data_IF_525787935652
#
_entry.id   IF_525787935652
#
_cell.length_a   1.000
_cell.length_b   1.000
_cell.length_c   1.000
_cell.angle_alpha   90.00
_cell.angle_beta   90.00
_cell.angle_gamma   90.00
#
_symmetry.space_group_name_H-M   'P 1'
#
loop_
_entity.id
_entity.type
_entity.pdbx_description
1 polymer ?
#
# COMPACT_ATOMS: atom_id res chain seq x y z
N UNK A 1 10.03 -3.56 8.90
CA UNK A 1 10.27 -4.78 9.90
C UNK A 1 8.72 -5.73 9.91
N UNK A 2 9.12 -7.61 9.78
CA UNK A 2 8.09 -8.24 9.60
C UNK A 2 7.86 -8.63 11.39
N UNK A 3 6.56 -8.85 11.67
CA UNK A 3 6.51 -9.33 12.55
C UNK A 3 6.47 -10.73 12.91
N UNK A 4 7.62 -11.21 13.87
CA UNK A 4 7.97 -12.68 14.26
C UNK A 4 7.15 -13.71 14.38
N UNK A 5 6.17 -13.63 14.41
CA UNK A 5 5.12 -14.73 14.82
C UNK A 5 3.68 -14.76 13.37
N UNK A 6 4.18 -14.32 11.73
CA UNK A 6 3.28 -14.15 11.26
C UNK A 6 3.88 -14.01 9.72
N UNK A 7 4.38 -15.48 9.42
CA UNK A 7 5.44 -15.35 8.21
C UNK A 7 4.70 -15.30 6.97
N UNK A 8 3.21 -14.83 6.92
CA UNK A 8 2.07 -14.03 5.87
C UNK A 8 1.78 -12.86 6.14
N UNK A 9 2.70 -12.27 7.33
CA UNK A 9 2.58 -10.55 7.25
C UNK A 9 3.32 -9.34 7.06
N UNK A 10 3.08 -9.02 5.72
CA UNK A 10 3.86 -7.68 5.03
C UNK A 10 3.03 -7.34 3.72
N UNK A 11 3.69 -6.21 3.24
CA UNK A 11 3.65 -6.25 1.86
C UNK A 11 4.02 -7.04 1.02
N UNK A 12 4.22 -7.23 -0.47
CA UNK A 12 4.58 -8.10 -0.88
C UNK A 12 5.65 -7.46 -1.28
N UNK A 13 7.10 -8.42 -2.00
CA UNK A 13 8.24 -8.14 -2.37
C UNK A 13 8.18 -6.63 -3.49
N UNK A 14 8.66 -5.74 -2.66
CA UNK A 14 8.92 -4.26 -3.40
C UNK A 14 10.28 -4.43 -4.73
N UNK A 15 10.61 -5.07 -4.19
CA UNK A 15 11.74 -5.47 -5.35
C UNK A 15 11.57 -5.39 -6.67
N UNK A 16 10.81 -6.72 -6.72
CA UNK A 16 10.55 -7.25 -7.72
C UNK A 16 9.21 -6.25 -8.58
N UNK A 17 8.74 -5.37 -8.25
CA UNK A 17 7.84 -4.20 -8.58
C UNK A 17 8.53 -3.17 -9.54
N UNK A 18 9.64 -2.53 -9.02
CA UNK A 18 10.63 -1.95 -9.69
C UNK A 18 11.06 -2.21 -11.32
N UNK A 19 11.31 -3.74 -11.32
CA UNK A 19 11.53 -4.38 -12.07
C UNK A 19 10.88 -4.55 -13.73
N UNK A 20 9.36 -4.81 -13.54
CA UNK A 20 7.94 -4.82 -14.11
C UNK A 20 7.32 -3.67 -14.30
N UNK A 21 7.90 -2.73 -13.82
CA UNK A 21 6.89 -1.31 -14.23
C UNK A 21 6.84 -1.16 -15.51
N UNK A 22 5.60 -0.54 -15.90
CA UNK A 22 4.39 -0.58 -15.01
C UNK A 22 3.25 -1.24 -14.85
N UNK A 23 3.56 -2.61 -16.05
CA UNK A 23 2.56 -3.20 -15.69
C UNK A 23 2.62 -4.68 -14.15
N UNK A 24 3.71 -4.69 -13.57
CA UNK A 24 3.30 -5.09 -12.30
C UNK A 24 2.60 -4.40 -11.10
N UNK A 25 2.50 -3.39 -11.23
CA UNK A 25 2.03 -2.26 -10.67
C UNK A 25 0.39 -2.38 -10.12
N UNK A 26 -0.44 -3.10 -11.04
CA UNK A 26 -1.34 -3.56 -11.08
C UNK A 26 -2.03 -4.66 -10.24
N UNK A 27 -0.95 -5.82 -10.57
CA UNK A 27 -0.87 -6.57 -9.93
C UNK A 27 -0.38 -6.70 -7.86
N UNK A 28 0.54 -5.65 -8.06
CA UNK A 28 0.89 -5.47 -6.64
C UNK A 28 -0.27 -4.66 -5.80
N UNK A 29 -0.90 -4.03 -6.32
CA UNK A 29 -2.52 -3.14 -5.92
C UNK A 29 -3.09 -4.39 -5.52
N UNK A 30 -3.46 -5.10 -6.30
CA UNK A 30 -4.57 -6.09 -6.01
C UNK A 30 -4.14 -7.39 -5.01
N UNK A 31 -2.29 -7.99 -4.84
CA UNK A 31 -1.74 -8.49 -3.66
C UNK A 31 -2.10 -7.48 -2.25
N UNK A 32 -1.63 -6.51 -2.44
CA UNK A 32 -2.10 -5.25 -1.27
C UNK A 32 -3.46 -5.39 -1.21
N UNK A 33 -4.13 -4.86 -1.60
CA UNK A 33 -5.80 -5.37 -1.61
C UNK A 33 -6.13 -6.67 -0.49
N UNK A 34 -5.69 -7.76 -0.95
CA UNK A 34 -5.97 -9.42 -0.75
C UNK A 34 -5.19 -8.95 0.63
N UNK A 35 -4.26 -8.63 0.99
CA UNK A 35 -3.44 -8.56 2.26
C UNK A 35 -4.22 -7.82 3.57
N UNK A 36 -4.97 -6.40 3.07
CA UNK A 36 -5.24 -5.50 3.87
C UNK A 36 -6.74 -6.29 4.98
N UNK A 37 -7.26 -6.99 3.45
CA UNK A 37 -8.81 -7.34 3.67
C UNK A 37 -8.74 -8.55 4.51
N UNK A 38 -7.19 -9.50 4.40
CA UNK A 38 -7.14 -10.61 4.90
C UNK A 38 -6.76 -10.50 6.74
N UNK A 39 -6.19 -9.29 6.83
CA UNK A 39 -5.09 -8.89 7.90
C UNK A 39 -6.29 -7.66 8.77
N UNK A 40 -6.75 -6.70 7.94
CA UNK A 40 -7.59 -5.48 9.01
C UNK A 40 -8.67 -5.68 8.21
N UNK A 41 -9.77 -6.72 9.68
CA UNK A 41 -10.37 -6.87 9.97
C UNK A 41 -11.62 -5.34 10.03
N UNK A 42 -11.76 -4.38 10.14
CA UNK A 42 -12.26 -3.50 10.49
C UNK A 42 -12.49 -2.30 9.42
N UNK A 43 -11.42 -2.64 8.23
CA UNK A 43 -12.27 -2.39 7.12
C UNK A 43 -13.57 -3.17 6.72
N UNK A 44 -13.97 -2.21 6.06
CA UNK A 44 -15.54 -2.50 5.24
C UNK A 44 -14.88 -3.10 3.54
N UNK A 45 -14.93 -4.41 3.09
CA UNK A 45 -14.71 -4.69 1.65
C UNK A 45 -14.98 -3.75 0.63
N UNK A 46 -15.81 -3.46 1.03
CA UNK A 46 -16.51 -2.28 -0.45
C UNK A 46 -16.05 -0.61 -0.13
N UNK A 47 -15.31 -0.52 0.96
CA UNK A 47 -14.87 0.85 1.41
C UNK A 47 -13.52 0.80 1.45
N UNK A 48 -12.80 0.29 0.65
CA UNK A 48 -11.23 0.27 0.62
C UNK A 48 -11.02 -0.23 -0.99
N UNK A 49 -10.52 1.44 -1.16
CA UNK A 49 -9.77 1.89 -2.31
C UNK A 49 -8.29 1.90 -2.36
N UNK A 50 -7.35 1.58 -3.41
CA UNK A 50 -6.14 1.58 -3.08
C UNK A 50 -5.70 2.09 -4.64
N UNK A 51 -4.60 2.74 -4.64
CA UNK A 51 -3.85 3.37 -5.51
C UNK A 51 -2.75 3.35 -5.91
N UNK A 52 -1.64 3.11 -7.18
CA UNK A 52 -0.27 2.84 -7.00
C UNK A 52 -0.27 3.70 -7.98
N UNK A 53 1.14 4.70 -7.79
CA UNK A 53 1.53 5.18 -8.81
C UNK A 53 3.16 5.94 -8.86
N UNK A 54 3.86 5.77 -10.12
CA UNK A 54 5.21 6.08 -10.08
C UNK A 54 5.15 7.67 -9.52
N UNK A 55 6.35 7.82 -8.28
CA UNK A 55 6.26 9.20 -7.16
C UNK A 55 7.31 9.82 -7.62
N UNK A 56 7.89 11.19 -7.51
CA UNK A 56 9.16 11.82 -8.10
C UNK A 56 10.28 11.29 -8.43
N UNK A 57 10.32 10.35 -9.48
CA UNK A 57 10.98 10.04 -10.68
C UNK A 57 12.26 10.94 -10.97
N UNK A 58 13.51 11.63 -9.59
CA UNK A 58 14.33 11.86 -9.86
C UNK A 58 15.56 11.04 -10.47
N UNK A 59 16.18 11.70 -11.25
CA UNK A 59 17.45 10.74 -12.12
C UNK A 59 17.87 10.00 -11.41
N UNK A 60 17.96 8.37 -11.63
CA UNK A 60 18.26 7.43 -10.73
C UNK A 60 17.48 6.67 -9.72
N UNK A 61 16.03 7.66 -9.23
CA UNK A 61 15.21 7.04 -7.96
C UNK A 61 14.36 7.03 -8.87
N UNK A 62 14.03 5.74 -8.84
CA UNK A 62 12.42 5.13 -8.89
C UNK A 62 11.74 4.82 -8.12
N UNK A 63 10.72 5.76 -7.10
CA UNK A 63 9.44 5.51 -6.08
C UNK A 63 8.29 5.29 -6.42
N UNK A 64 7.48 4.93 -5.49
CA UNK A 64 6.42 4.25 -5.91
C UNK A 64 5.46 4.88 -4.41
N UNK A 65 4.46 5.61 -4.90
CA UNK A 65 3.70 6.21 -4.24
C UNK A 65 2.25 5.41 -4.12
N UNK A 66 2.07 4.42 -3.01
CA UNK A 66 0.57 4.06 -2.70
C UNK A 66 -0.11 4.57 -1.79
N UNK A 67 -1.62 4.56 -1.93
CA UNK A 67 -2.07 5.18 -1.76
C UNK A 67 -3.80 4.51 -1.59
N UNK A 68 -3.96 4.39 0.09
CA UNK A 68 -5.21 3.35 0.44
C UNK A 68 -5.88 4.50 1.08
N UNK A 69 -7.20 4.24 0.63
CA UNK A 69 -8.64 4.52 1.49
C UNK A 69 -9.47 3.78 1.96
N UNK A 70 -9.21 4.18 3.08
CA UNK A 70 -10.77 2.73 3.71
C UNK A 70 -12.04 3.43 4.70
N UNK A 71 -12.60 2.70 4.64
CA UNK A 71 -13.72 2.94 5.67
C UNK A 71 -14.01 2.19 6.39
N UNK A 72 -14.03 2.38 7.79
CA UNK A 72 -14.33 1.31 8.85
C UNK A 72 -15.78 1.05 9.17
N UNK A 73 -15.63 0.24 9.68
CA UNK A 73 -17.14 -0.53 10.18
C UNK A 73 -18.09 0.47 11.30
N UNK A 74 -17.55 1.51 11.36
CA UNK A 74 -17.46 2.32 12.63
C UNK A 74 -18.00 3.38 11.58
N UNK A 75 -17.74 3.50 10.29
CA UNK A 75 -17.90 4.99 9.68
C UNK A 75 -16.96 5.82 9.44
N UNK A 76 -15.82 5.28 10.39
CA UNK A 76 -14.80 6.63 10.00
C UNK A 76 -14.13 6.38 8.83
N UNK A 77 -13.55 7.47 7.81
CA UNK A 77 -13.00 6.88 6.76
C UNK A 77 -11.45 7.88 6.97
N UNK A 78 -10.33 6.93 6.25
CA UNK A 78 -8.84 7.18 6.49
C UNK A 78 -8.44 7.05 5.43
N UNK A 79 -7.27 7.84 5.06
CA UNK A 79 -6.40 7.47 3.86
C UNK A 79 -4.68 7.59 4.80
N UNK A 80 -4.49 6.48 3.94
CA UNK A 80 -2.80 6.41 3.94
C UNK A 80 -2.61 6.66 2.68
N UNK A 81 -1.32 7.07 3.06
CA UNK A 81 -0.12 7.29 1.40
C UNK A 81 1.45 6.56 1.94
N UNK A 82 1.60 5.99 1.42
CA UNK A 82 3.40 5.06 1.68
C UNK A 82 3.93 5.60 0.64
N UNK A 83 5.42 6.12 0.74
CA UNK A 83 6.41 6.12 -0.39
C UNK A 83 7.18 4.54 -0.21
N UNK A 84 7.31 4.45 -1.44
CA UNK A 84 8.30 3.03 -1.78
C UNK A 84 9.62 3.60 -2.04
N UNK A 85 10.99 4.02 -2.06
CA UNK A 85 11.63 3.52 -2.67
C UNK A 85 12.43 2.42 -3.19
N UNK A 86 13.03 2.60 -4.36
CA UNK A 86 14.42 1.38 -4.90
C UNK A 86 15.00 0.06 -3.60
N UNK A 87 15.46 1.35 -2.86
CA UNK A 87 16.15 0.30 -1.80
C UNK A 87 15.54 -0.08 -0.75
N UNK A 88 13.96 -0.33 -1.07
CA UNK A 88 13.31 -1.05 0.10
C UNK A 88 12.45 0.04 1.36
N UNK A 89 12.84 1.10 1.31
CA UNK A 89 12.50 2.22 2.28
C UNK A 89 11.19 2.41 2.24
N UNK A 90 10.58 3.03 3.26
CA UNK A 90 9.08 2.96 3.50
C UNK A 90 8.47 4.22 4.24
N UNK A 91 8.24 5.28 3.26
CA UNK A 91 7.68 6.23 4.78
C UNK A 91 5.86 6.75 4.69
N UNK A 92 5.32 6.26 5.76
CA UNK A 92 3.72 6.42 5.77
C UNK A 92 3.10 7.32 6.28
N UNK A 93 2.34 8.03 5.87
CA UNK A 93 1.63 8.80 6.17
C UNK A 93 0.59 8.76 6.36
N UNK A 94 -1.00 9.56 7.62
CA UNK A 94 -1.92 9.28 7.65
C UNK A 94 -2.65 10.61 8.12
N UNK A 95 -3.64 10.72 7.00
CA UNK A 95 -4.70 11.94 7.47
C UNK A 95 -6.39 11.16 7.70
N UNK A 96 -6.82 11.30 8.72
CA UNK A 96 -7.86 11.35 8.90
C UNK A 96 -9.13 12.09 7.63
N UNK A 97 -9.71 11.38 7.26
CA UNK A 97 -10.64 12.24 6.06
C UNK A 97 -12.08 11.98 7.29
N UNK A 98 -12.41 13.22 7.83
CA UNK A 98 -13.59 13.50 8.65
C UNK A 98 -15.09 13.98 7.09
N UNK A 99 -16.47 12.71 7.57
CA UNK A 99 -17.12 12.93 6.78
C UNK A 99 -17.81 14.41 6.61
#
# INVERSE_FOLDING_TARGET
>A
GVLPHMEDYGLPDVAGLFQGLPHSLNEWVMQVRRAILRFEPRILPHGLQIQAEPFDARKGEQRIRLTVQATLAGGESLRLAAVFDGDGAVHVSRRGLSA
#
